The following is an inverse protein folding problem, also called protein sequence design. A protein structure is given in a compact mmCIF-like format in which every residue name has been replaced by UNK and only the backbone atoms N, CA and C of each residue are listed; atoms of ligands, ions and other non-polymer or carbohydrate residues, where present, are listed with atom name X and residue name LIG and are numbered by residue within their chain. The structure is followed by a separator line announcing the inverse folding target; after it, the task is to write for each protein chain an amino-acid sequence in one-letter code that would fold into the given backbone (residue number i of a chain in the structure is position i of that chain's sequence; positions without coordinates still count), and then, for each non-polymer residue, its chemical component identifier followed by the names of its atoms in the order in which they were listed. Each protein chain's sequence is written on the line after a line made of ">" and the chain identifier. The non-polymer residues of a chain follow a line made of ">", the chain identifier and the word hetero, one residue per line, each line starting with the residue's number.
data_IF_723114977347
#
_entry.id   IF_723114977347
#
_cell.length_a   1.000
_cell.length_b   1.000
_cell.length_c   1.000
_cell.angle_alpha   90.00
_cell.angle_beta   90.00
_cell.angle_gamma   90.00
#
_symmetry.space_group_name_H-M   'P 1'
#
loop_
_entity.id
_entity.type
_entity.pdbx_description
1 polymer ?
#
# COMPACT_ATOMS: atom_id res chain seq x y z
N UNK A 1 -8.88 -5.92 12.84
CA UNK A 1 -8.05 -4.89 11.60
C UNK A 1 -9.08 -4.37 11.03
N UNK A 2 -10.26 -4.20 10.77
CA UNK A 2 -11.13 -3.11 10.58
C UNK A 2 -11.04 -1.41 10.49
N UNK A 3 -10.56 -1.34 11.82
CA UNK A 3 -10.25 -0.28 12.40
C UNK A 3 -8.89 0.76 12.04
N UNK A 4 -7.98 -0.01 11.66
CA UNK A 4 -6.53 0.51 11.58
C UNK A 4 -6.50 0.99 9.81
N UNK A 5 -6.79 0.48 8.98
CA UNK A 5 -7.24 1.25 7.95
C UNK A 5 -8.33 2.26 7.17
N UNK A 6 -9.20 2.37 8.21
CA UNK A 6 -10.50 2.82 7.42
C UNK A 6 -10.09 4.02 8.76
N UNK A 7 -9.27 4.28 9.35
CA UNK A 7 -8.64 5.22 10.46
C UNK A 7 -7.67 6.38 9.75
N UNK A 8 -6.72 5.84 9.28
CA UNK A 8 -6.06 6.24 7.96
C UNK A 8 -7.02 7.07 6.86
N UNK A 9 -7.82 6.28 5.99
CA UNK A 9 -8.54 7.29 5.31
C UNK A 9 -9.66 8.18 5.76
N UNK A 10 -10.29 7.79 6.90
CA UNK A 10 -11.13 8.20 7.81
C UNK A 10 -10.57 9.48 7.96
N UNK A 11 -9.59 9.97 8.37
CA UNK A 11 -9.01 10.99 8.56
C UNK A 11 -8.76 12.12 7.39
N UNK A 12 -8.37 11.58 6.55
CA UNK A 12 -8.06 12.36 5.11
C UNK A 12 -9.75 12.45 4.22
N UNK A 13 -10.41 12.60 5.18
CA UNK A 13 -12.23 13.29 4.32
C UNK A 13 -12.36 14.19 5.57
N UNK A 14 -11.36 14.80 6.68
CA UNK A 14 -11.89 15.52 7.61
C UNK A 14 -11.77 17.03 7.18
N UNK A 15 -11.32 17.30 5.77
CA UNK A 15 -10.57 18.84 5.28
C UNK A 15 -12.08 19.73 5.42
N UNK A 16 -11.99 20.88 6.20
CA UNK A 16 -12.95 22.01 6.46
C UNK A 16 -12.99 22.72 5.10
N UNK A 17 -14.28 22.42 4.44
CA UNK A 17 -14.58 23.39 3.72
C UNK A 17 -14.81 24.93 3.50
N UNK A 18 -13.66 25.44 3.67
CA UNK A 18 -14.20 27.09 4.14
C UNK A 18 -14.14 27.76 2.65
N UNK A 19 -15.29 27.89 2.59
CA UNK A 19 -16.44 28.96 1.61
C UNK A 19 -15.97 30.09 2.11
N UNK A 20 -14.92 30.75 1.55
CA UNK A 20 -14.91 32.39 1.95
C UNK A 20 -15.68 33.09 0.67
N UNK A 21 -16.50 34.01 1.29
CA UNK A 21 -16.80 34.90 0.54
C UNK A 21 -16.46 36.33 0.88
N UNK A 22 -15.80 36.60 -0.57
CA UNK A 22 -14.79 37.53 -1.08
C UNK A 22 -15.73 38.39 -1.24
N UNK A 23 -16.11 39.65 -0.17
CA UNK A 23 -16.27 41.01 -0.60
C UNK A 23 -15.30 41.83 -1.46
N UNK A 24 -15.63 42.47 -2.47
CA UNK A 24 -14.85 43.31 -3.03
C UNK A 24 -14.53 44.57 -2.47
N UNK A 25 -14.09 44.96 -1.10
CA UNK A 25 -13.75 46.76 -1.15
C UNK A 25 -12.19 46.58 -1.99
N UNK A 26 -12.67 48.08 -2.53
CA UNK A 26 -11.36 48.23 -3.18
C UNK A 26 -9.83 49.48 -2.54
N UNK A 27 -9.41 48.88 -2.07
CA UNK A 27 -8.23 49.46 -1.38
C UNK A 27 -7.46 48.32 -1.65
N UNK A 28 -5.99 49.20 -1.91
CA UNK A 28 -4.94 48.27 -2.67
C UNK A 28 -4.38 47.46 -0.82
N UNK A 29 -4.03 46.15 -1.09
CA UNK A 29 -3.38 45.73 0.02
C UNK A 29 -2.35 46.45 -0.05
N UNK A 30 -1.43 46.20 1.49
CA UNK A 30 0.27 46.79 1.68
C UNK A 30 0.65 45.16 0.83
N UNK A 31 1.82 45.48 0.75
CA UNK A 31 2.88 44.86 0.16
C UNK A 31 3.24 44.08 1.16
N UNK A 32 3.29 42.53 1.41
CA UNK A 32 3.53 41.62 2.25
C UNK A 32 5.30 42.17 2.61
N UNK A 33 5.50 42.52 3.44
CA UNK A 33 6.95 42.46 3.58
C UNK A 33 7.29 40.59 4.06
N UNK A 34 8.04 40.58 3.18
CA UNK A 34 8.86 39.15 2.75
C UNK A 34 9.71 38.77 4.43
N UNK A 35 8.97 39.12 5.59
CA UNK A 35 9.59 38.20 6.42
C UNK A 35 10.05 36.57 6.17
N UNK A 36 11.08 36.29 5.80
CA UNK A 36 11.26 34.80 5.70
C UNK A 36 10.56 34.34 6.65
N UNK A 37 9.56 33.44 6.96
CA UNK A 37 8.79 32.50 7.59
C UNK A 37 10.32 31.32 7.29
N UNK A 38 10.68 31.16 8.48
CA UNK A 38 11.57 30.09 8.20
C UNK A 38 11.44 29.33 8.89
N UNK A 39 10.99 28.27 8.24
CA UNK A 39 10.12 26.92 8.17
C UNK A 39 11.29 26.54 8.81
N UNK A 40 11.07 26.14 10.11
CA UNK A 40 11.84 25.05 10.81
C UNK A 40 11.51 23.65 10.00
N UNK A 41 12.87 23.20 9.76
CA UNK A 41 12.65 22.02 8.83
C UNK A 41 11.93 20.83 10.49
N UNK A 42 10.90 20.93 9.96
CA UNK A 42 10.30 19.60 11.32
C UNK A 42 11.38 18.32 10.78
N UNK A 43 12.57 18.31 11.70
CA UNK A 43 13.16 16.80 11.91
C UNK A 43 12.29 15.92 11.71
N UNK A 44 12.38 14.59 10.71
CA UNK A 44 11.27 13.18 10.92
C UNK A 44 11.30 12.88 12.44
N UNK A 45 10.01 12.08 12.81
CA UNK A 45 10.44 11.58 14.74
C UNK A 45 11.59 10.79 14.85
N UNK A 46 11.83 10.06 13.42
CA UNK A 46 13.31 8.82 13.35
C UNK A 46 14.24 9.34 13.97
N UNK A 47 14.43 10.81 12.97
CA UNK A 47 15.67 11.51 13.04
C UNK A 47 16.54 10.86 12.02
N UNK A 48 15.88 10.60 10.46
CA UNK A 48 16.87 9.76 9.75
C UNK A 48 17.16 10.58 8.48
N UNK A 49 16.36 11.94 8.11
CA UNK A 49 16.30 12.91 7.59
C UNK A 49 17.66 14.23 7.88
N UNK A 50 17.95 14.22 9.22
CA UNK A 50 19.34 14.51 9.88
C UNK A 50 20.52 13.78 9.54
N UNK A 51 20.32 12.92 9.03
CA UNK A 51 21.94 12.14 8.97
C UNK A 51 22.36 12.01 7.54
N UNK A 52 23.71 12.06 7.52
CA UNK A 52 24.53 11.94 6.15
C UNK A 52 23.88 11.01 4.85
N UNK A 53 23.90 11.89 3.57
CA UNK A 53 23.33 10.97 2.88
C UNK A 53 23.22 9.43 2.76
N UNK A 54 24.64 9.25 2.81
CA UNK A 54 25.41 7.92 2.69
C UNK A 54 24.61 6.63 4.42
N UNK A 55 24.38 7.19 5.25
CA UNK A 55 23.70 6.84 5.98
C UNK A 55 22.28 6.77 5.93
N UNK A 56 21.80 7.31 5.36
CA UNK A 56 19.73 7.61 5.21
C UNK A 56 19.91 6.21 4.36
N UNK A 57 20.94 6.22 3.07
CA UNK A 57 20.37 5.02 1.94
C UNK A 57 20.45 3.54 3.00
N UNK A 58 22.01 3.87 3.72
CA UNK A 58 22.15 2.31 4.67
C UNK A 58 20.31 1.87 5.44
N UNK A 59 20.29 2.87 6.34
CA UNK A 59 18.61 3.22 6.88
C UNK A 59 17.83 2.35 5.73
N UNK A 60 17.77 2.93 4.41
CA UNK A 60 16.17 2.45 3.19
C UNK A 60 16.68 1.83 3.21
N UNK A 61 17.87 0.97 2.90
CA UNK A 61 17.85 -0.39 2.52
C UNK A 61 18.16 -1.65 3.45
N UNK A 62 17.96 -1.01 4.90
CA UNK A 62 17.85 -1.75 5.93
C UNK A 62 16.46 -2.16 6.43
N UNK A 63 15.49 -1.08 6.00
CA UNK A 63 14.09 -0.83 6.24
C UNK A 63 13.17 -1.91 4.88
N UNK A 64 14.11 -1.68 3.90
CA UNK A 64 13.74 -2.28 2.79
C UNK A 64 13.77 -4.05 2.83
N UNK A 65 14.99 -4.04 3.46
CA UNK A 65 15.80 -5.90 3.45
C UNK A 65 14.89 -6.34 4.46
N UNK A 66 14.65 -5.65 5.44
CA UNK A 66 13.61 -5.84 6.62
C UNK A 66 12.68 -6.49 6.65
N UNK A 67 11.66 -5.66 5.74
CA UNK A 67 10.40 -6.08 5.49
C UNK A 67 9.89 -7.35 4.22
N UNK A 68 11.68 -7.11 3.71
CA UNK A 68 11.71 -7.84 2.22
C UNK A 68 11.55 -9.72 3.29
N UNK A 69 12.87 -9.18 3.76
CA UNK A 69 12.66 -10.76 4.95
C UNK A 69 11.52 -10.83 5.79
N UNK A 70 10.91 -10.05 6.34
CA UNK A 70 9.97 -10.39 6.97
C UNK A 70 8.46 -10.58 6.20
N UNK A 71 8.56 -10.22 4.83
CA UNK A 71 7.43 -11.26 3.93
C UNK A 71 7.95 -12.67 3.37
N UNK A 72 9.43 -12.45 3.47
CA UNK A 72 9.78 -14.36 3.52
C UNK A 72 9.40 -15.13 4.04
N UNK A 73 9.70 -14.70 5.73
CA UNK A 73 9.18 -15.04 6.71
C UNK A 73 7.35 -15.55 7.08
N UNK A 74 7.14 -14.35 7.10
CA UNK A 74 5.93 -14.82 7.00
C UNK A 74 5.12 -15.25 5.87
N UNK A 75 5.39 -15.43 4.41
CA UNK A 75 5.53 -16.78 3.66
C UNK A 75 5.34 -17.92 4.13
N UNK A 76 6.79 -18.00 4.36
CA UNK A 76 7.13 -19.89 5.04
C UNK A 76 5.95 -20.02 6.18
N UNK A 77 5.61 -18.80 6.94
CA UNK A 77 5.01 -19.50 8.17
C UNK A 77 3.34 -19.46 7.52
N UNK A 78 3.12 -19.14 6.85
CA UNK A 78 1.57 -19.20 6.34
C UNK A 78 1.58 -20.73 5.51
N UNK A 79 2.84 -20.91 4.63
CA UNK A 79 3.21 -22.72 4.26
C UNK A 79 3.11 -23.02 5.14
N UNK A 80 3.93 -22.93 6.42
CA UNK A 80 3.71 -24.28 7.09
C UNK A 80 2.43 -24.70 7.87
N UNK A 81 1.66 -23.71 7.98
CA UNK A 81 0.22 -23.22 8.42
C UNK A 81 -0.65 -24.27 7.04
N UNK A 82 -0.39 -23.90 5.88
CA UNK A 82 -1.46 -24.80 4.94
C UNK A 82 -0.79 -26.07 4.69
N UNK A 83 0.61 -26.41 4.80
CA UNK A 83 0.86 -27.85 4.98
C UNK A 83 0.02 -28.98 6.28
N UNK A 84 -0.25 -28.10 7.67
CA UNK A 84 -0.67 -28.72 8.36
C UNK A 84 -2.18 -28.93 8.48
N UNK A 85 -2.79 -27.63 7.69
CA UNK A 85 -4.32 -27.91 7.49
C UNK A 85 -4.49 -28.95 6.16
N UNK A 86 -3.72 -28.96 4.96
CA UNK A 86 -3.51 -30.08 4.08
C UNK A 86 -3.73 -31.36 4.53
N UNK A 87 -2.97 -31.24 5.30
CA UNK A 87 -2.69 -33.16 6.27
C UNK A 87 -4.12 -33.62 7.00
N UNK A 88 -5.22 -32.53 6.64
CA UNK A 88 -6.00 -33.50 7.12
C UNK A 88 -7.28 -33.02 6.08
N UNK A 89 -8.50 -33.73 5.70
CA UNK A 89 -9.24 -33.90 4.54
C UNK A 89 -10.37 -32.18 4.76
N UNK A 90 -10.81 -32.27 6.00
CA UNK A 90 -11.26 -31.16 6.54
C UNK A 90 -10.44 -29.96 6.30
N UNK A 91 -8.86 -29.88 6.49
CA UNK A 91 -8.69 -28.81 6.40
C UNK A 91 -7.98 -28.11 5.30
N UNK A 92 -7.96 -29.35 4.15
CA UNK A 92 -8.10 -28.94 2.83
C UNK A 92 -9.24 -27.84 2.49
N UNK A 93 -10.31 -28.25 3.01
CA UNK A 93 -11.57 -27.26 2.74
C UNK A 93 -11.53 -26.73 3.22
N UNK A 94 -11.36 -25.92 4.12
CA UNK A 94 -10.88 -24.94 5.33
C UNK A 94 -9.72 -23.84 4.38
N UNK A 95 -8.60 -24.39 3.92
CA UNK A 95 -7.93 -23.60 3.57
C UNK A 95 -8.57 -22.81 2.12
N UNK A 96 -9.30 -24.02 0.95
CA UNK A 96 -9.92 -23.06 -0.16
C UNK A 96 -10.60 -22.10 -0.01
N UNK A 97 -11.61 -22.13 1.22
CA UNK A 97 -12.36 -21.26 1.92
C UNK A 97 -11.81 -20.39 2.77
N UNK A 98 -10.62 -20.35 2.81
CA UNK A 98 -9.75 -19.09 3.60
C UNK A 98 -9.02 -18.31 1.88
N UNK A 99 -8.85 -19.08 0.68
CA UNK A 99 -8.04 -18.34 0.13
C UNK A 99 -9.25 -17.57 -0.48
N UNK A 100 -10.73 -18.13 -0.65
CA UNK A 100 -11.77 -17.14 -1.38
C UNK A 100 -12.37 -16.45 -0.61
N UNK A 101 -12.20 -16.43 0.83
CA UNK A 101 -12.48 -15.42 1.93
C UNK A 101 -11.15 -14.01 1.70
N UNK A 102 -9.94 -14.52 1.48
CA UNK A 102 -8.42 -13.57 1.01
C UNK A 102 -8.89 -12.87 0.18
N UNK A 103 -9.11 -13.43 -1.01
CA UNK A 103 -9.40 -12.79 -2.06
C UNK A 103 -10.45 -11.92 -2.40
N UNK A 104 -11.41 -11.92 -1.87
CA UNK A 104 -12.58 -10.68 -1.18
C UNK A 104 -12.05 -9.77 -0.37
N UNK A 105 -11.97 -10.40 0.46
CA UNK A 105 -11.12 -9.21 1.83
C UNK A 105 -10.29 -8.19 1.30
N UNK A 106 -8.91 -8.75 0.78
CA UNK A 106 -7.70 -8.08 -0.35
C UNK A 106 -8.13 -7.57 -1.21
N UNK A 107 -9.01 -7.50 -2.03
CA UNK A 107 -9.74 -6.78 -3.56
C UNK A 107 -10.29 -5.73 -2.67
N UNK A 108 -11.31 -6.07 -1.49
CA UNK A 108 -12.11 -4.90 -1.33
C UNK A 108 -10.90 -3.47 -0.63
N UNK A 109 -10.42 -4.61 0.02
CA UNK A 109 -9.27 -3.41 0.55
C UNK A 109 -8.20 -2.65 -0.80
N UNK A 110 -7.69 -3.60 -1.15
CA UNK A 110 -6.94 -2.68 -2.43
C UNK A 110 -8.08 -1.60 -3.05
N UNK A 111 -9.23 -2.10 -3.34
CA UNK A 111 -10.46 -1.06 -4.10
C UNK A 111 -10.49 0.15 -3.14
N UNK A 112 -10.95 -0.05 -1.74
CA UNK A 112 -10.61 1.04 -1.24
C UNK A 112 -9.61 1.87 -1.38
N UNK A 113 -7.98 1.64 -1.07
CA UNK A 113 -6.57 2.06 -1.28
C UNK A 113 -7.12 2.96 -2.68
N UNK A 114 -7.38 2.43 -3.77
CA UNK A 114 -7.31 2.68 -5.20
C UNK A 114 -8.00 4.18 -5.17
N UNK A 115 -9.46 3.86 -4.75
CA UNK A 115 -10.05 4.59 -4.25
C UNK A 115 -10.01 6.27 -3.60
N UNK A 116 -8.82 5.96 -2.45
CA UNK A 116 -8.36 6.82 -1.98
C UNK A 116 -7.25 7.93 -2.19
N UNK A 117 -6.55 6.97 -3.31
CA UNK A 117 -5.63 7.52 -4.35
C UNK A 117 -6.25 8.77 -5.10
N UNK A 118 -7.46 8.74 -5.89
CA UNK A 118 -8.40 9.68 -6.37
C UNK A 118 -8.73 10.91 -5.22
N UNK A 119 -9.74 10.20 -4.19
CA UNK A 119 -10.11 11.20 -3.57
C UNK A 119 -9.53 11.97 -2.43
N UNK A 120 -8.19 11.61 -2.51
CA UNK A 120 -6.59 12.59 -1.62
C UNK A 120 -5.68 12.38 -2.20
N UNK A 121 -5.43 12.88 -3.98
CA UNK A 121 -4.55 12.42 -4.40
C UNK A 121 -3.61 13.66 -3.60
N UNK A 122 -3.27 14.68 -3.60
CA UNK A 122 -2.49 15.39 -2.70
C UNK A 122 -1.57 14.89 -1.09
N UNK A 123 -2.26 14.45 -0.40
CA UNK A 123 -2.12 13.09 0.41
C UNK A 123 -0.75 12.55 -0.51
N UNK A 124 -1.30 11.52 -1.06
CA UNK A 124 -0.68 10.72 -1.74
C UNK A 124 0.77 11.13 -2.35
N UNK A 125 0.45 12.24 -3.06
CA UNK A 125 1.36 12.82 -3.26
C UNK A 125 2.53 13.54 -2.63
N UNK A 126 1.70 14.02 -1.07
CA UNK A 126 3.13 14.34 -0.40
C UNK A 126 3.70 13.06 0.25
N UNK A 127 3.69 12.25 0.14
CA UNK A 127 4.73 10.93 0.57
C UNK A 127 4.81 10.11 -0.49
N UNK A 128 5.32 10.69 -1.71
CA UNK A 128 6.32 10.05 -2.55
C UNK A 128 7.67 10.09 -2.47
N UNK A 129 8.46 10.14 -2.43
CA UNK A 129 9.56 10.51 -2.63
C UNK A 129 10.29 11.25 -3.31
N UNK A 130 10.59 12.90 -3.68
CA UNK A 130 11.54 13.09 -4.44
C UNK A 130 12.61 12.16 -5.45
N UNK A 131 12.99 12.46 -6.40
CA UNK A 131 14.32 12.23 -7.27
C UNK A 131 15.58 12.57 -6.18
N UNK A 132 16.38 11.58 -5.93
CA UNK A 132 17.39 11.56 -5.41
C UNK A 132 17.46 11.43 -3.81
N UNK A 133 16.33 11.11 -3.44
CA UNK A 133 15.76 10.92 -1.64
C UNK A 133 17.05 9.46 -1.16
N UNK A 134 17.45 9.66 -0.07
CA UNK A 134 18.49 8.71 0.22
C UNK A 134 19.74 8.44 -0.61
N UNK A 135 20.01 9.43 -1.77
CA UNK A 135 21.05 9.35 -2.57
C UNK A 135 20.63 8.36 -3.43
N UNK A 136 19.79 7.26 -3.49
CA UNK A 136 19.64 6.18 -4.13
C UNK A 136 18.01 6.32 -4.79
N UNK A 137 17.02 7.16 -5.02
CA UNK A 137 15.61 7.08 -5.13
C UNK A 137 16.14 7.60 -6.99
N UNK A 138 16.09 6.72 -7.65
CA UNK A 138 15.99 6.94 -9.09
C UNK A 138 15.01 7.76 -9.86
N UNK A 139 13.93 7.48 -9.41
CA UNK A 139 12.62 7.83 -10.14
C UNK A 139 12.34 8.82 -10.29
N UNK A 140 12.41 9.88 -11.57
CA UNK A 140 12.07 11.48 -11.95
C UNK A 140 10.69 11.79 -12.41
N UNK A 141 9.99 10.73 -12.39
CA UNK A 141 8.66 11.32 -12.79
C UNK A 141 7.87 12.09 -11.60
N UNK A 142 6.63 12.78 -12.02
CA UNK A 142 6.03 13.85 -11.18
C UNK A 142 5.57 12.95 -10.25
N UNK A 143 4.77 13.04 -8.84
CA UNK A 143 4.17 12.46 -7.88
C UNK A 143 3.06 12.29 -8.53
N UNK A 144 2.36 13.38 -9.30
CA UNK A 144 0.56 12.99 -9.58
C UNK A 144 0.69 11.87 -10.89
N UNK A 145 1.88 10.90 -11.77
CA UNK A 145 1.74 9.89 -12.26
C UNK A 145 1.56 9.06 -11.29
N UNK A 146 2.69 9.12 -10.24
CA UNK A 146 2.95 7.79 -9.35
C UNK A 146 1.68 6.93 -9.04
N UNK A 147 0.86 8.38 -8.09
CA UNK A 147 -0.48 8.24 -7.32
C UNK A 147 -1.82 8.21 -8.75
N UNK A 148 -1.69 8.24 -10.32
CA UNK A 148 -2.38 8.04 -10.39
C UNK A 148 -2.59 6.72 -11.06
N UNK A 149 -1.15 6.13 -11.73
CA UNK A 149 -1.10 4.64 -12.05
C UNK A 149 -1.03 3.64 -11.07
N UNK A 150 -0.51 4.02 -9.68
CA UNK A 150 -0.77 3.31 -8.30
C UNK A 150 -2.22 2.85 -8.29
N UNK A 151 -3.04 3.85 -8.03
CA UNK A 151 -4.39 4.29 -7.67
C UNK A 151 -5.53 3.07 -8.81
N UNK A 152 -5.19 3.28 -10.22
CA UNK A 152 -5.33 2.74 -11.30
C UNK A 152 -5.23 1.05 -10.99
N UNK A 153 -3.92 0.42 -10.87
CA UNK A 153 -3.43 -0.65 -10.52
C UNK A 153 -4.57 -1.27 -9.04
N UNK A 154 -4.32 -0.60 -8.24
CA UNK A 154 -4.72 -1.07 -6.87
C UNK A 154 -6.44 -1.08 -7.42
N UNK A 155 -7.38 -0.44 -7.90
CA UNK A 155 -8.45 -0.32 -8.46
C UNK A 155 -8.80 -1.31 -9.22
N UNK A 156 -8.19 -1.86 -10.42
CA UNK A 156 -7.65 -3.16 -11.31
C UNK A 156 -7.85 -4.12 -10.48
N UNK A 157 -6.96 -4.76 -9.65
CA UNK A 157 -6.29 -5.58 -9.07
C UNK A 157 -7.02 -6.01 -8.60
N UNK A 158 -7.53 -4.53 -7.44
CA UNK A 158 -8.38 -4.83 -6.34
C UNK A 158 -10.11 -6.10 -7.10
N UNK A 159 -10.33 -5.19 -7.93
CA UNK A 159 -11.65 -5.29 -8.14
C UNK A 159 -11.75 -6.83 -8.88
N UNK A 160 -10.51 -7.37 -9.41
CA UNK A 160 -10.43 -8.58 -10.18
C UNK A 160 -10.27 -9.50 -9.04
N UNK A 161 -10.10 -9.89 -7.84
CA UNK A 161 -9.76 -10.43 -6.76
C UNK A 161 -11.02 -10.69 -6.21
N UNK A 162 -11.78 -9.06 -6.47
CA UNK A 162 -13.30 -9.43 -5.48
C UNK A 162 -13.99 -10.11 -6.53
N UNK A 163 -13.96 -9.89 -7.61
CA UNK A 163 -15.17 -10.83 -8.91
C UNK A 163 -14.47 -12.46 -8.76
N UNK A 164 -13.52 -12.60 -8.71
CA UNK A 164 -12.77 -13.72 -8.41
C UNK A 164 -12.98 -14.90 -7.06
N UNK A 165 -12.87 -13.93 -5.72
CA UNK A 165 -13.68 -14.44 -4.92
C UNK A 165 -15.06 -14.48 -4.27
N UNK A 166 -15.94 -13.55 -5.17
CA UNK A 166 -17.25 -13.93 -4.90
C UNK A 166 -17.57 -14.85 -6.01
N UNK A 167 -16.99 -15.02 -7.30
CA UNK A 167 -17.54 -16.18 -8.58
C UNK A 167 -17.09 -17.86 -7.21
N UNK A 168 -15.80 -17.64 -6.73
CA UNK A 168 -15.51 -19.07 -5.93
C UNK A 168 -16.57 -19.16 -4.97
N UNK A 169 -16.94 -18.25 -4.10
CA UNK A 169 -18.10 -18.27 -2.84
C UNK A 169 -19.06 -18.63 -3.77
N UNK A 170 -19.96 -18.41 -4.74
CA UNK A 170 -20.82 -18.54 -5.43
C UNK A 170 -20.85 -20.19 -6.38
N UNK A 171 -19.70 -20.77 -6.34
CA UNK A 171 -19.72 -22.06 -6.83
C UNK A 171 -19.53 -22.01 -7.99
N UNK A 172 -19.26 -20.97 -8.59
CA UNK A 172 -18.88 -20.71 -10.27
C UNK A 172 -17.85 -20.67 -10.31
N UNK A 173 -17.49 -21.50 -11.32
CA UNK A 173 -16.01 -22.02 -11.82
C UNK A 173 -16.02 -21.32 -12.99
N UNK A 174 -14.62 -20.40 -12.97
CA UNK A 174 -13.78 -19.27 -13.92
C UNK A 174 -13.11 -20.41 -15.14
N UNK A 175 -13.65 -20.60 -16.15
CA UNK A 175 -13.33 -21.28 -17.34
C UNK A 175 -12.04 -19.87 -17.95
N UNK A 176 -11.25 -20.79 -18.91
CA UNK A 176 -10.41 -20.09 -19.55
C UNK A 176 -10.73 -18.48 -20.45
N UNK A 177 -10.40 -17.59 -20.67
CA UNK A 177 -9.24 -17.18 -20.11
C UNK A 177 -9.10 -16.20 -18.79
N UNK A 178 -10.36 -16.67 -18.10
CA UNK A 178 -11.17 -15.91 -16.63
C UNK A 178 -10.19 -16.02 -15.79
N UNK A 179 -10.11 -17.66 -15.67
CA UNK A 179 -9.32 -18.53 -14.49
C UNK A 179 -8.11 -18.07 -14.61
N UNK A 180 -7.76 -17.44 -15.41
CA UNK A 180 -6.06 -16.70 -14.72
C UNK A 180 -5.78 -15.21 -14.30
N UNK A 181 -7.43 -14.59 -14.83
CA UNK A 181 -7.18 -13.15 -13.68
C UNK A 181 -7.51 -12.93 -12.21
N UNK A 182 -7.50 -14.11 -11.38
CA UNK A 182 -7.25 -14.05 -9.83
C UNK A 182 -5.44 -14.48 -9.48
N UNK A 183 -4.67 -15.28 -9.87
CA UNK A 183 -3.86 -15.34 -9.95
C UNK A 183 -3.03 -14.20 -9.87
N UNK A 184 -2.86 -13.82 -11.55
CA UNK A 184 -2.57 -12.43 -12.12
C UNK A 184 -2.55 -11.13 -11.33
N UNK A 185 -4.23 -10.76 -11.02
CA UNK A 185 -4.03 -10.10 -9.87
C UNK A 185 -3.40 -10.04 -8.77
N UNK A 186 -3.60 -10.95 -8.03
CA UNK A 186 -2.74 -11.54 -6.96
C UNK A 186 -1.09 -11.13 -6.88
N UNK A 187 -0.77 -11.43 -8.47
CA UNK A 187 1.03 -11.47 -8.81
C UNK A 187 1.36 -9.58 -8.78
N UNK A 188 0.50 -9.08 -9.69
CA UNK A 188 0.35 -7.78 -9.80
C UNK A 188 0.62 -6.93 -8.57
N UNK A 189 -0.54 -6.67 -7.89
CA UNK A 189 -0.50 -6.71 -6.53
C UNK A 189 0.63 -6.36 -5.46
N UNK A 190 0.72 -7.91 -5.77
CA UNK A 190 2.38 -7.88 -4.64
C UNK A 190 3.54 -7.14 -5.51
N UNK A 191 3.48 -7.10 -6.89
CA UNK A 191 4.37 -6.05 -7.17
C UNK A 191 4.63 -4.66 -6.91
N UNK A 192 3.37 -4.40 -7.25
CA UNK A 192 2.85 -2.78 -6.97
C UNK A 192 3.05 -2.45 -5.56
N UNK A 193 2.55 -3.54 -4.32
CA UNK A 193 2.83 -3.68 -2.83
C UNK A 193 4.45 -3.23 -2.59
N UNK A 194 5.38 -4.19 -3.55
CA UNK A 194 6.78 -4.00 -3.37
C UNK A 194 7.30 -2.60 -4.12
N UNK A 195 6.78 -2.35 -5.40
CA UNK A 195 7.14 -0.88 -5.82
C UNK A 195 6.50 0.25 -4.75
N UNK A 196 5.82 0.47 -4.19
CA UNK A 196 5.05 1.33 -3.09
C UNK A 196 5.74 1.10 -2.03
N UNK A 197 6.39 0.23 -1.58
CA UNK A 197 7.15 0.75 -0.20
C UNK A 197 8.44 1.47 0.06
N UNK A 198 8.57 2.30 -0.95
CA UNK A 198 9.70 3.16 -0.77
C UNK A 198 9.01 4.55 -0.37
N UNK A 199 7.55 4.58 -0.67
CA UNK A 199 6.77 5.73 -0.23
C UNK A 199 6.60 5.39 1.25
N UNK A 200 6.23 3.98 1.63
CA UNK A 200 6.23 3.86 3.19
C UNK A 200 7.32 4.47 4.57
N UNK A 201 8.70 3.84 3.15
CA UNK A 201 10.03 4.16 4.05
C UNK A 201 10.24 5.42 3.99
N UNK A 202 9.82 6.42 3.09
CA UNK A 202 9.87 8.02 2.68
C UNK A 202 9.35 8.63 4.31
N UNK A 203 7.98 8.03 4.51
CA UNK A 203 7.20 8.48 5.25
C UNK A 203 8.07 8.50 6.57
N UNK A 204 8.94 6.96 7.02
CA UNK A 204 9.24 7.00 8.45
C UNK A 204 10.94 8.12 8.27
N UNK A 205 11.64 8.02 7.46
CA UNK A 205 12.83 8.46 6.97
C UNK A 205 12.48 9.96 7.08
N UNK A 206 12.21 10.89 6.80
CA UNK A 206 11.96 12.13 6.11
C UNK A 206 10.31 12.50 6.99
N UNK A 207 9.62 11.94 7.65
CA UNK A 207 8.61 12.46 8.42
C UNK A 207 7.73 12.58 7.26
N UNK A 208 7.56 12.47 6.26
CA UNK A 208 6.24 12.68 4.72
C UNK A 208 4.91 12.42 5.81
N UNK A 209 3.90 12.86 5.48
CA UNK A 209 2.55 12.57 6.18
C UNK A 209 1.45 12.88 5.01
N UNK A 210 0.20 12.52 5.44
CA UNK A 210 -0.66 12.51 4.36
C UNK A 210 -2.29 13.75 4.78
N UNK A 211 -1.31 14.57 5.65
CA UNK A 211 -1.58 15.87 5.94
C UNK A 211 -2.15 16.07 7.06
N UNK A 212 -2.30 14.93 8.34
CA UNK A 212 -2.18 14.52 9.78
C UNK A 212 -1.35 15.46 10.53
N UNK A 213 -0.12 15.89 10.13
CA UNK A 213 1.17 15.75 10.92
C UNK A 213 1.98 14.95 11.19
N UNK A 214 2.82 14.82 11.57
CA UNK A 214 4.18 13.73 12.75
C UNK A 214 3.57 12.58 12.47
N UNK A 215 3.58 11.51 12.60
CA UNK A 215 3.17 10.47 12.62
C UNK A 215 4.34 9.55 13.88
N UNK A 216 3.63 8.50 14.82
CA UNK A 216 4.74 8.52 15.95
C UNK A 216 5.32 7.49 15.62
N UNK A 217 6.49 6.59 15.74
CA UNK A 217 7.70 5.79 15.53
C UNK A 217 6.70 4.59 15.88
N UNK A 218 6.08 4.28 16.64
CA UNK A 218 4.91 3.01 17.02
C UNK A 218 3.74 2.46 15.72
N UNK A 219 3.80 3.47 15.15
CA UNK A 219 2.63 3.49 13.66
C UNK A 219 3.49 3.61 12.46
N UNK A 220 4.72 3.63 12.39
CA UNK A 220 5.79 2.69 11.25
C UNK A 220 5.95 1.36 11.53
N UNK A 221 6.46 1.25 12.75
CA UNK A 221 6.32 -0.37 12.82
C UNK A 221 5.08 -1.02 13.00
N UNK A 222 4.17 -0.60 13.34
CA UNK A 222 3.23 -1.40 13.20
C UNK A 222 2.95 -1.94 11.42
N UNK A 223 2.91 -0.39 11.10
CA UNK A 223 2.57 -0.52 9.52
C UNK A 223 3.92 -1.15 8.44
N UNK A 224 4.88 -1.72 9.09
CA UNK A 224 5.92 -2.13 8.64
C UNK A 224 5.90 -3.67 8.81
N UNK A 225 5.46 -4.31 9.77
CA UNK A 225 4.79 -5.32 10.65
C UNK A 225 3.67 -6.03 9.85
N UNK A 226 2.04 -5.03 9.33
CA UNK A 226 1.28 -5.41 8.61
C UNK A 226 1.96 -5.31 6.79
N UNK A 227 2.87 -4.83 6.55
CA UNK A 227 3.18 -4.93 5.31
C UNK A 227 4.10 -6.34 4.92
N UNK A 228 5.11 -6.82 5.96
CA UNK A 228 5.40 -7.76 5.92
C UNK A 228 4.71 -8.98 5.65
N UNK A 229 3.47 -8.67 6.45
CA UNK A 229 2.41 -9.93 6.42
C UNK A 229 1.28 -9.84 5.05
N UNK A 230 1.31 -8.35 5.06
CA UNK A 230 0.17 -8.66 3.36
C UNK A 230 1.33 -8.80 2.09
N UNK A 231 2.82 -8.70 2.06
CA UNK A 231 3.50 -9.27 0.96
C UNK A 231 3.68 -10.46 1.17
N UNK A 232 3.58 -11.47 2.56
CA UNK A 232 3.53 -12.86 2.60
C UNK A 232 2.32 -13.35 1.99
N UNK A 233 1.40 -12.96 2.14
CA UNK A 233 -0.06 -13.31 1.84
C UNK A 233 -0.12 -13.20 0.73
N UNK A 234 0.02 -12.08 -0.18
CA UNK A 234 -0.14 -11.85 -1.80
C UNK A 234 1.00 -13.06 -2.49
N UNK A 235 2.01 -13.54 -1.61
CA UNK A 235 3.12 -14.40 -1.97
C UNK A 235 2.44 -15.95 -2.46
N UNK A 236 1.70 -16.23 -1.14
CA UNK A 236 1.46 -17.26 -1.20
C UNK A 236 -0.02 -17.34 -1.83
N UNK A 237 -0.93 -16.81 -2.06
CA UNK A 237 -1.86 -16.27 -3.02
C UNK A 237 -1.98 -16.57 -4.27
N UNK A 238 -0.83 -16.00 -4.91
CA UNK A 238 -0.31 -15.45 -6.00
C UNK A 238 0.27 -17.12 -6.14
N UNK A 239 1.03 -17.91 -6.09
CA UNK A 239 1.68 -19.05 -6.02
C UNK A 239 0.52 -20.18 -5.96
N UNK A 240 -0.46 -19.96 -5.28
CA UNK A 240 -1.40 -21.13 -5.17
C UNK A 240 -2.46 -20.75 -5.95
N UNK A 241 -2.80 -19.92 -6.22
CA UNK A 241 -3.82 -19.85 -7.57
C UNK A 241 -3.28 -20.00 -9.12
N UNK A 242 -1.99 -19.96 -9.03
CA UNK A 242 -1.37 -20.32 -10.75
C UNK A 242 -1.58 -21.34 -10.18
N UNK A 243 -0.94 -22.02 -9.36
CA UNK A 243 -0.66 -23.68 -8.97
C UNK A 243 -2.52 -24.48 -9.58
N UNK A 244 -3.21 -23.76 -9.07
CA UNK A 244 -4.89 -24.39 -9.71
C UNK A 244 -4.93 -23.93 -11.18
N UNK A 245 -4.60 -22.65 -11.31
CA UNK A 245 -5.14 -22.41 -12.46
C UNK A 245 -4.26 -23.42 -13.56
N UNK A 246 -2.99 -23.69 -13.07
CA UNK A 246 -2.24 -24.58 -13.95
C UNK A 246 -2.71 -25.74 -14.06
N UNK A 247 -2.81 -26.80 -12.95
CA UNK A 247 -3.27 -27.96 -13.10
C UNK A 247 -4.37 -28.39 -13.78
N UNK A 248 -5.15 -27.67 -13.79
CA UNK A 248 -6.45 -27.46 -14.53
C UNK A 248 -6.12 -28.00 -16.57
N UNK A 249 -5.29 -27.72 -16.62
CA UNK A 249 -4.68 -28.14 -18.02
C UNK A 249 -3.72 -29.17 -18.39
N UNK A 250 -3.32 -30.20 -17.49
CA UNK A 250 -2.54 -30.84 -17.75
C UNK A 250 -3.60 -32.28 -17.37
N UNK A 251 -4.53 -31.92 -16.77
CA UNK A 251 -5.77 -33.16 -16.85
C UNK A 251 -6.11 -33.53 -18.05
#
# INVERSE_FOLDING_TARGET
>A
MRVLYLAVCATALQAPTQRRHRRVDGTRPPVPSMRGSRTRLRVAPSGVDGLPVPLQAVVFLGCAGGIGGGAVACNAAIDKIRGAFQATGAGAEAWRKFVEYAFLGLGLLYVAAGVGHFAAADAFRAITPPFGTWGLWPVPTAPAFHVAWTGQAELVGGATLVAGGAAALAGIELEAPAKWLPPVACAGLLLLTILVTPANIYMYTHGATMGAGPLPLAFHYVRFAVQCVLLGLLATLAKDSFFYAWGDEIE
#
